data_IF_538653797606
#
_entry.id   IF_538653797606
#
_cell.length_a   1.000
_cell.length_b   1.000
_cell.length_c   1.000
_cell.angle_alpha   90.00
_cell.angle_beta   90.00
_cell.angle_gamma   90.00
#
_symmetry.space_group_name_H-M   'P 1'
#
loop_
_entity.id
_entity.type
_entity.pdbx_description
1 polymer ?
#
# COMPACT_ATOMS: atom_id res chain seq x y z
N UNK A 1 17.30 67.13 17.76
CA UNK A 1 17.34 66.25 16.53
C UNK A 1 18.11 64.45 16.95
N UNK A 2 18.97 64.59 18.21
CA UNK A 2 19.63 63.36 19.01
C UNK A 2 18.57 62.40 19.20
N UNK A 3 17.46 62.95 19.52
CA UNK A 3 16.39 61.41 20.09
C UNK A 3 15.90 60.84 18.63
N UNK A 4 15.98 61.60 17.68
CA UNK A 4 15.48 60.71 16.54
C UNK A 4 16.53 59.61 15.71
N UNK A 5 17.96 60.52 16.42
CA UNK A 5 18.98 59.13 15.92
C UNK A 5 19.06 57.90 17.13
N UNK A 6 19.15 58.31 18.11
CA UNK A 6 18.61 57.20 19.27
C UNK A 6 17.80 56.18 18.86
N UNK A 7 16.34 56.17 18.52
CA UNK A 7 15.28 55.57 18.42
C UNK A 7 15.98 54.67 17.03
N UNK A 8 16.79 55.85 15.76
CA UNK A 8 17.04 54.85 14.35
C UNK A 8 18.06 53.40 14.59
N UNK A 9 18.87 53.65 15.91
CA UNK A 9 19.53 52.06 16.00
C UNK A 9 19.26 51.15 16.58
N UNK A 10 17.65 51.53 17.52
CA UNK A 10 17.10 51.05 18.32
C UNK A 10 15.95 50.01 17.03
N UNK A 11 16.02 50.75 16.23
CA UNK A 11 15.19 49.79 15.36
C UNK A 11 15.52 49.16 13.71
N UNK A 12 16.70 49.01 14.16
CA UNK A 12 17.45 48.59 12.69
C UNK A 12 16.97 47.64 12.30
N UNK A 13 17.30 46.67 13.15
CA UNK A 13 16.86 45.21 13.27
C UNK A 13 15.33 45.08 12.61
N UNK A 14 14.55 45.43 13.27
CA UNK A 14 12.57 45.68 12.93
C UNK A 14 12.76 45.96 11.52
N UNK A 15 13.90 47.07 11.27
CA UNK A 15 13.56 47.92 9.79
C UNK A 15 14.29 46.68 8.83
N UNK A 16 15.16 45.93 8.85
CA UNK A 16 15.88 45.38 8.22
C UNK A 16 14.54 43.38 8.26
N UNK A 17 14.68 43.34 9.11
CA UNK A 17 13.70 41.98 8.95
C UNK A 17 12.00 42.91 8.43
N UNK A 18 11.78 43.87 8.53
CA UNK A 18 10.75 44.29 7.78
C UNK A 18 10.80 44.27 6.07
N UNK A 19 11.89 44.80 5.91
CA UNK A 19 12.80 44.68 4.49
C UNK A 19 12.81 43.28 3.59
N UNK A 20 13.37 42.55 4.46
CA UNK A 20 13.56 41.06 4.26
C UNK A 20 12.11 40.36 4.21
N UNK A 21 11.08 40.56 5.10
CA UNK A 21 9.85 40.06 4.58
C UNK A 21 9.26 40.48 3.48
N UNK A 22 9.36 42.09 3.21
CA UNK A 22 8.77 42.29 1.98
C UNK A 22 9.70 42.09 0.83
N UNK A 23 10.41 41.94 0.32
CA UNK A 23 11.31 40.70 -0.45
C UNK A 23 11.51 39.86 -0.76
N UNK A 24 11.20 38.61 0.47
CA UNK A 24 10.85 37.31 0.67
C UNK A 24 8.98 37.01 -0.08
N UNK A 25 8.29 37.84 0.81
CA UNK A 25 6.86 38.12 -0.05
C UNK A 25 6.65 38.67 -1.30
N UNK A 26 7.37 39.48 -1.73
CA UNK A 26 7.25 39.79 -3.36
C UNK A 26 7.80 39.09 -4.02
N UNK A 27 8.93 38.09 -4.17
CA UNK A 27 9.61 37.06 -4.46
C UNK A 27 8.81 35.84 -4.50
N UNK A 28 7.74 35.44 -3.71
CA UNK A 28 6.71 34.19 -3.12
C UNK A 28 5.72 34.97 -4.59
N UNK A 29 4.91 36.14 -4.29
CA UNK A 29 3.73 36.61 -5.31
C UNK A 29 4.31 36.42 -6.94
N UNK A 30 5.56 36.77 -7.20
CA UNK A 30 6.26 37.17 -8.36
C UNK A 30 6.89 35.70 -8.89
N UNK A 31 6.85 34.24 -8.09
CA UNK A 31 7.19 33.10 -8.25
C UNK A 31 5.74 32.30 -8.25
N UNK A 32 4.31 32.83 -8.30
CA UNK A 32 3.49 31.71 -8.38
C UNK A 32 3.56 31.31 -9.40
N UNK A 33 3.37 30.17 -9.93
CA UNK A 33 3.45 29.22 -11.03
C UNK A 33 2.64 29.40 -11.48
N UNK A 34 2.81 30.18 -12.94
CA UNK A 34 1.67 30.05 -14.02
C UNK A 34 1.16 28.63 -14.50
N UNK A 35 -0.46 28.67 -13.94
CA UNK A 35 -1.18 27.80 -14.35
C UNK A 35 -1.21 27.65 -16.35
N UNK A 36 -0.39 26.97 -16.66
CA UNK A 36 -0.64 26.74 -17.98
C UNK A 36 -1.96 26.17 -18.79
N UNK A 37 -2.78 27.36 -18.76
CA UNK A 37 -3.50 26.72 -19.64
C UNK A 37 -3.44 26.25 -20.96
N UNK A 38 -3.69 24.87 -21.31
CA UNK A 38 -3.29 24.56 -22.39
C UNK A 38 -4.76 24.77 -23.48
N UNK A 39 -3.76 25.74 -24.56
CA UNK A 39 -4.37 26.14 -25.38
C UNK A 39 -4.52 25.02 -26.76
N UNK A 40 -6.08 24.19 -27.19
CA UNK A 40 -5.77 23.34 -28.19
C UNK A 40 -5.73 24.15 -29.71
N UNK A 41 -5.04 24.60 -30.11
CA UNK A 41 -4.97 24.39 -31.39
C UNK A 41 -5.76 23.81 -32.74
N UNK A 42 -6.51 23.64 -33.17
CA UNK A 42 -7.33 22.98 -34.04
C UNK A 42 -6.53 23.41 -35.72
N UNK A 43 -6.41 22.60 -36.31
CA UNK A 43 -6.34 22.19 -38.22
C UNK A 43 -5.39 21.79 -38.68
N UNK A 44 -5.51 20.57 -39.14
CA UNK A 44 -5.72 19.86 -40.25
C UNK A 44 -4.55 20.87 -41.10
N UNK A 45 -3.70 20.37 -41.64
CA UNK A 45 -3.40 19.81 -43.64
C UNK A 45 -2.10 18.40 -43.00
N UNK A 46 -2.75 17.53 -44.12
CA UNK A 46 -1.78 16.83 -45.26
C UNK A 46 -0.59 16.82 -45.08
N UNK A 47 -0.55 15.54 -45.73
CA UNK A 47 0.15 14.18 -46.39
C UNK A 47 2.05 14.21 -46.64
N UNK A 48 2.44 13.39 -46.36
CA UNK A 48 2.60 12.13 -47.31
C UNK A 48 3.68 11.14 -47.18
N UNK A 49 2.99 9.94 -47.61
CA UNK A 49 3.83 8.86 -47.85
C UNK A 49 4.77 7.84 -47.28
N UNK A 50 4.92 6.73 -46.96
CA UNK A 50 4.71 5.52 -47.61
C UNK A 50 4.52 4.26 -46.98
N UNK A 51 4.13 3.36 -47.85
CA UNK A 51 4.26 1.73 -47.55
C UNK A 51 4.35 1.06 -46.24
N UNK A 52 2.81 0.10 -45.93
CA UNK A 52 2.96 -1.19 -46.32
C UNK A 52 1.82 -1.71 -45.89
N UNK A 53 0.86 -2.50 -47.25
CA UNK A 53 0.01 -3.42 -47.14
C UNK A 53 -0.33 -3.93 -45.99
N UNK A 54 -1.63 -4.62 -45.56
CA UNK A 54 -2.67 -5.49 -46.14
C UNK A 54 -3.75 -4.94 -45.21
N UNK A 55 -4.88 -5.60 -46.03
CA UNK A 55 -6.59 -5.25 -45.78
C UNK A 55 -7.05 -6.24 -45.32
N UNK A 56 -7.93 -5.87 -44.41
CA UNK A 56 -9.58 -6.23 -44.14
C UNK A 56 -10.27 -5.57 -42.87
N UNK A 57 -11.43 -5.13 -43.46
CA UNK A 57 -12.66 -4.70 -43.68
C UNK A 57 -13.34 -4.62 -42.32
N UNK A 58 -13.46 -4.34 -41.21
CA UNK A 58 -14.78 -3.57 -40.88
C UNK A 58 -15.94 -4.83 -40.03
N UNK A 59 -16.25 -3.75 -39.34
CA UNK A 59 -17.84 -4.13 -38.27
C UNK A 59 -18.31 -2.74 -37.36
N UNK A 60 -19.21 -2.13 -37.92
CA UNK A 60 -19.58 -1.11 -36.72
C UNK A 60 -20.89 -1.87 -36.00
N UNK A 61 -20.70 -2.04 -34.86
CA UNK A 61 -21.47 -2.17 -34.22
C UNK A 61 -21.45 -0.86 -33.18
N UNK A 62 -22.43 -0.07 -33.33
CA UNK A 62 -23.14 0.68 -31.87
C UNK A 62 -23.68 -0.77 -30.81
N UNK A 63 -23.07 -0.31 -29.38
CA UNK A 63 -23.37 -0.89 -28.34
C UNK A 63 -23.95 0.20 -27.37
N UNK A 64 -25.10 0.91 -27.36
CA UNK A 64 -25.63 1.29 -26.38
C UNK A 64 -25.85 0.48 -25.29
N UNK A 65 -24.69 0.89 -24.12
CA UNK A 65 -24.61 0.43 -22.90
C UNK A 65 -25.26 1.64 -21.95
N UNK A 66 -26.49 1.44 -21.65
CA UNK A 66 -27.34 1.78 -20.25
C UNK A 66 -26.30 2.41 -19.19
N UNK A 67 -26.05 4.00 -19.36
CA UNK A 67 -25.57 4.82 -18.21
C UNK A 67 -26.65 4.21 -17.05
N UNK A 68 -26.50 3.28 -16.88
CA UNK A 68 -27.12 3.59 -14.87
C UNK A 68 -26.11 4.59 -14.45
N UNK A 69 -27.02 5.30 -13.80
CA UNK A 69 -27.23 6.86 -13.11
C UNK A 69 -26.36 6.05 -11.71
N UNK A 70 -24.94 5.87 -11.37
CA UNK A 70 -24.83 5.65 -9.96
C UNK A 70 -24.56 7.35 -9.72
N UNK A 71 -25.25 7.08 -8.61
CA UNK A 71 -25.72 8.51 -7.80
C UNK A 71 -24.01 9.25 -7.28
N UNK A 72 -24.23 10.29 -7.81
CA UNK A 72 -23.02 11.28 -7.73
C UNK A 72 -22.66 11.74 -6.64
N UNK A 73 -22.78 11.43 -5.85
CA UNK A 73 -22.15 11.68 -4.18
C UNK A 73 -21.13 11.10 -4.27
N UNK A 74 -20.12 12.31 -3.97
CA UNK A 74 -18.28 12.26 -3.67
C UNK A 74 -18.56 11.02 -2.40
N UNK A 75 -18.47 9.88 -2.60
CA UNK A 75 -18.18 8.88 -1.42
C UNK A 75 -16.51 8.64 -0.89
N UNK A 76 -16.42 9.52 0.42
CA UNK A 76 -15.51 9.81 1.04
C UNK A 76 -15.02 8.51 1.70
N UNK A 77 -13.20 7.99 2.16
CA UNK A 77 -12.53 7.16 3.14
C UNK A 77 -11.99 7.94 3.75
N UNK A 78 -11.62 7.35 4.65
CA UNK A 78 -10.49 7.74 6.06
C UNK A 78 -9.64 6.71 5.83
N UNK A 79 -8.35 7.25 5.86
CA UNK A 79 -7.17 6.70 5.83
C UNK A 79 -5.66 7.30 6.30
N UNK A 80 -5.29 6.43 7.21
CA UNK A 80 -3.70 6.62 8.28
C UNK A 80 -2.79 7.01 7.44
N UNK A 81 -2.00 7.51 7.99
CA UNK A 81 -0.69 7.97 6.92
C UNK A 81 0.46 7.98 7.97
N UNK A 82 0.96 7.37 7.93
CA UNK A 82 2.60 7.01 8.81
C UNK A 82 4.01 7.27 8.36
N UNK A 83 4.60 7.36 9.22
CA UNK A 83 5.90 6.85 9.06
C UNK A 83 6.85 8.37 8.74
N UNK A 84 7.48 7.81 7.61
CA UNK A 84 8.36 9.41 6.89
C UNK A 84 8.03 10.06 5.87
N UNK A 85 6.43 10.79 6.65
CA UNK A 85 6.04 11.57 5.83
C UNK A 85 6.35 13.03 6.55
N UNK A 86 5.89 14.61 6.25
CA UNK A 86 5.53 15.02 6.68
C UNK A 86 4.72 16.03 7.95
N UNK A 87 3.68 15.25 7.89
CA UNK A 87 2.31 15.31 8.50
C UNK A 87 1.90 13.70 8.50
N UNK A 88 1.88 13.29 9.40
CA UNK A 88 1.59 11.93 9.73
C UNK A 88 0.22 12.40 10.38
N UNK A 89 -0.64 11.08 10.14
CA UNK A 89 -2.07 11.62 10.53
C UNK A 89 -3.43 11.21 9.77
N UNK A 90 -5.05 11.18 10.00
CA UNK A 90 -6.29 10.67 9.34
C UNK A 90 -6.28 11.39 8.51
N UNK A 91 -6.65 11.07 7.05
CA UNK A 91 -6.97 11.98 6.03
C UNK A 91 -8.35 11.40 5.06
N UNK A 92 -8.87 12.48 4.61
CA UNK A 92 -10.46 11.98 4.30
C UNK A 92 -10.31 12.19 2.65
N UNK A 93 -10.42 11.43 2.13
CA UNK A 93 -9.96 11.37 0.12
C UNK A 93 -11.15 11.16 -0.10
N UNK A 94 -11.23 10.81 -1.59
CA UNK A 94 -12.75 10.03 -2.62
C UNK A 94 -12.18 8.64 -2.60
N UNK A 95 -13.32 8.03 -2.57
CA UNK A 95 -12.77 6.69 -2.69
C UNK A 95 -11.86 5.85 -3.62
N UNK A 96 -11.89 6.56 -4.87
CA UNK A 96 -10.57 6.30 -6.21
C UNK A 96 -9.65 7.10 -6.02
N UNK A 97 -8.57 7.91 -4.93
CA UNK A 97 -7.34 7.84 -4.75
C UNK A 97 -6.51 7.02 -4.25
N UNK A 98 -5.53 7.37 -4.39
CA UNK A 98 -4.26 6.74 -4.53
C UNK A 98 -3.24 6.65 -3.76
N UNK A 99 -2.44 5.90 -3.27
CA UNK A 99 -1.38 6.23 -2.36
C UNK A 99 -0.58 7.52 -1.98
N UNK A 100 -0.59 7.86 -3.78
CA UNK A 100 0.45 8.99 -3.95
C UNK A 100 -0.52 10.39 -3.46
N UNK A 101 -1.77 10.63 -3.68
CA UNK A 101 -2.65 11.34 -3.14
C UNK A 101 -2.63 11.47 -1.74
N UNK A 102 -3.05 10.94 -0.80
CA UNK A 102 -2.66 10.57 0.71
C UNK A 102 -1.17 10.73 1.25
N UNK A 103 -0.06 10.65 0.48
CA UNK A 103 1.43 11.05 1.04
C UNK A 103 1.19 12.38 0.38
N UNK A 104 0.65 12.94 -0.53
CA UNK A 104 0.57 14.61 -1.02
C UNK A 104 -0.38 15.25 0.07
N UNK A 105 -1.32 14.69 0.31
CA UNK A 105 -2.06 15.50 1.09
C UNK A 105 -1.36 15.50 2.45
N UNK A 106 -0.36 14.80 3.09
CA UNK A 106 0.42 14.49 4.01
C UNK A 106 1.82 15.45 3.86
N UNK A 107 1.66 16.34 3.16
CA UNK A 107 2.96 16.93 2.88
C UNK A 107 4.25 16.45 2.03
N UNK A 108 4.24 14.90 1.72
CA UNK A 108 4.67 14.64 1.14
C UNK A 108 5.91 14.01 2.07
N UNK A 109 6.66 12.81 0.93
CA UNK A 109 7.78 12.07 1.91
C UNK A 109 8.52 13.23 2.40
N UNK A 110 9.53 12.36 4.08
CA UNK A 110 10.82 13.68 3.90
C UNK A 110 12.03 12.41 3.48
N UNK A 111 12.86 13.36 3.82
CA UNK A 111 14.12 13.33 3.37
C UNK A 111 15.52 12.32 3.39
N UNK A 112 14.45 11.24 4.48
CA UNK A 112 14.68 10.60 5.05
C UNK A 112 14.22 8.91 4.47
N UNK A 113 12.92 9.80 4.05
CA UNK A 113 11.99 8.59 3.50
C UNK A 113 12.43 7.10 2.13
N UNK A 114 12.22 6.01 2.53
CA UNK A 114 12.36 5.27 1.20
C UNK A 114 11.19 4.99 0.52
N UNK A 115 11.50 5.96 -0.44
CA UNK A 115 10.28 5.79 -1.79
C UNK A 115 9.59 4.40 -2.60
N UNK A 116 11.02 3.67 -2.05
CA UNK A 116 10.38 2.37 -2.47
C UNK A 116 9.53 1.00 -1.47
N UNK A 117 9.28 1.82 -0.27
CA UNK A 117 8.13 1.32 1.19
C UNK A 117 6.51 1.24 0.67
N UNK A 118 6.44 1.98 -0.32
CA UNK A 118 5.09 2.48 -0.78
C UNK A 118 4.63 2.13 -1.76
N UNK A 119 3.73 1.32 -2.30
CA UNK A 119 3.07 1.30 -3.75
C UNK A 119 2.24 2.96 -4.34
N UNK A 120 2.66 3.83 -4.81
CA UNK A 120 2.37 4.94 -5.10
C UNK A 120 0.98 5.00 -5.42
N UNK A 121 1.35 3.56 -6.73
CA UNK A 121 0.17 3.75 -7.30
C UNK A 121 -0.87 3.29 -6.82
N UNK A 122 -0.84 2.62 -5.78
CA UNK A 122 -2.52 1.52 -5.14
C UNK A 122 -2.99 2.59 -4.89
N UNK A 123 -4.54 1.86 -5.48
CA UNK A 123 -5.63 2.96 -5.09
C UNK A 123 -6.06 2.46 -2.89
N UNK A 124 -6.57 3.41 -2.96
CA UNK A 124 -6.78 3.21 -1.56
C UNK A 124 -8.51 2.81 -1.35
N UNK A 125 -8.48 1.74 0.10
CA UNK A 125 -9.65 1.84 0.34
C UNK A 125 -9.89 2.19 1.26
N UNK A 126 -11.39 2.69 2.48
CA UNK A 126 -11.40 2.68 3.86
C UNK A 126 -10.79 2.11 4.47
N UNK A 127 -10.60 3.18 5.78
CA UNK A 127 -9.68 2.19 6.79
C UNK A 127 -8.45 1.82 6.63
N UNK A 128 -7.84 2.03 5.46
CA UNK A 128 -6.49 2.03 5.00
C UNK A 128 -5.34 2.59 5.80
N UNK A 129 -4.18 1.83 6.34
CA UNK A 129 -3.42 2.14 6.47
C UNK A 129 -1.74 2.44 5.36
N UNK A 130 -1.44 3.30 5.57
CA UNK A 130 -0.49 3.70 4.49
C UNK A 130 1.18 4.14 5.35
N UNK A 131 1.95 3.74 5.49
CA UNK A 131 3.46 3.55 6.02
C UNK A 131 4.66 3.49 5.74
N UNK A 132 5.29 4.66 5.54
CA UNK A 132 6.36 5.19 4.49
C UNK A 132 7.67 4.98 5.87
N UNK A 133 8.75 3.50 4.73
CA UNK A 133 9.68 3.39 5.48
C UNK A 133 10.94 4.53 5.48
N UNK A 134 11.90 4.86 7.05
CA UNK A 134 13.06 5.46 6.70
C UNK A 134 13.98 4.71 5.84
N UNK A 135 14.63 5.07 5.13
CA UNK A 135 16.04 4.77 4.49
C UNK A 135 16.39 4.24 5.31
N UNK A 136 16.84 2.55 5.42
CA UNK A 136 17.53 0.92 5.92
C UNK A 136 16.70 1.19 7.27
N UNK A 137 15.59 0.67 7.21
CA UNK A 137 14.19 1.09 7.94
C UNK A 137 13.75 -0.90 7.38
N UNK A 138 14.12 -1.67 7.87
CA UNK A 138 13.20 -2.96 7.29
C UNK A 138 12.36 -2.97 7.83
N UNK A 139 10.72 -2.37 7.19
CA UNK A 139 9.25 -2.89 7.39
C UNK A 139 9.02 -3.39 6.35
N UNK A 140 8.06 -5.06 6.68
CA UNK A 140 7.58 -5.83 5.57
C UNK A 140 6.78 -4.34 4.99
N UNK A 141 6.76 -4.61 3.15
CA UNK A 141 5.95 -3.59 2.96
C UNK A 141 4.70 -3.83 2.89
N UNK A 142 3.51 -2.32 2.92
CA UNK A 142 2.07 -2.54 3.45
C UNK A 142 1.58 -2.91 2.17
N UNK A 143 1.47 -3.52 1.46
CA UNK A 143 1.14 -3.08 0.10
C UNK A 143 0.92 -4.82 -0.33
N UNK A 144 1.21 -6.13 0.25
CA UNK A 144 0.90 -7.03 -0.12
C UNK A 144 -0.67 -6.90 1.33
N UNK A 145 -1.82 -7.41 0.57
CA UNK A 145 -2.54 -8.12 1.08
C UNK A 145 -2.70 -9.48 1.86
N UNK A 146 -1.72 -9.66 2.97
CA UNK A 146 -2.23 -10.47 4.17
C UNK A 146 -3.31 -9.94 4.52
N UNK A 147 -4.76 -10.47 4.46
CA UNK A 147 -5.89 -10.36 5.37
C UNK A 147 -5.50 -10.05 6.86
N UNK A 148 -6.30 -9.08 7.73
CA UNK A 148 -5.96 -9.11 9.09
C UNK A 148 -6.06 -10.31 9.41
N UNK A 149 -4.84 -10.95 9.77
CA UNK A 149 -4.45 -11.79 10.99
C UNK A 149 -4.79 -10.97 12.28
N UNK A 150 -5.40 -11.04 13.01
CA UNK A 150 -6.50 -11.00 14.00
C UNK A 150 -5.58 -11.23 15.17
N UNK A 151 -4.81 -9.92 15.99
CA UNK A 151 -4.19 -10.64 17.80
C UNK A 151 -4.33 -12.17 17.68
N UNK A 152 -3.29 -12.51 17.13
CA UNK A 152 -2.96 -14.10 19.17
C UNK A 152 -1.96 -13.95 18.99
N UNK A 153 -1.89 -13.88 20.34
CA UNK A 153 -0.75 -14.48 21.46
C UNK A 153 0.54 -14.90 21.22
N UNK A 154 1.23 -14.33 21.82
CA UNK A 154 3.23 -14.69 21.90
C UNK A 154 2.85 -16.24 22.03
N UNK A 155 3.02 -17.50 20.82
CA UNK A 155 2.97 -18.29 20.99
C UNK A 155 4.69 -18.70 20.74
N UNK A 156 5.18 -18.90 21.85
CA UNK A 156 6.30 -19.19 22.02
C UNK A 156 6.75 -20.14 20.80
N UNK A 157 8.13 -20.02 20.44
CA UNK A 157 8.75 -20.82 19.02
C UNK A 157 9.29 -22.45 19.92
N UNK A 158 7.95 -22.89 19.84
CA UNK A 158 8.71 -24.37 20.00
C UNK A 158 8.37 -24.06 18.35
N UNK A 159 9.57 -24.92 18.09
CA UNK A 159 9.48 -25.36 16.53
C UNK A 159 8.63 -26.33 15.72
N UNK A 160 7.41 -26.40 16.45
CA UNK A 160 6.52 -28.05 16.32
C UNK A 160 5.43 -26.84 15.34
N UNK A 161 5.01 -27.57 14.26
CA UNK A 161 3.69 -27.09 13.68
C UNK A 161 2.75 -27.32 13.95
N UNK A 162 1.45 -26.46 13.76
CA UNK A 162 0.47 -26.53 14.54
C UNK A 162 -0.62 -27.38 13.66
N UNK A 163 -1.17 -28.75 13.80
CA UNK A 163 -2.11 -29.33 12.66
C UNK A 163 -3.35 -29.10 12.25
N UNK A 164 -4.32 -28.14 13.38
CA UNK A 164 -5.72 -27.01 12.57
C UNK A 164 -4.98 -26.11 12.26
N UNK A 165 -3.95 -25.58 11.90
CA UNK A 165 -3.75 -24.20 11.89
C UNK A 165 -2.82 -23.82 10.84
N UNK A 166 -1.85 -25.00 10.46
CA UNK A 166 -0.45 -25.03 9.81
C UNK A 166 -1.26 -24.97 7.79
N UNK A 167 -0.71 -23.95 7.38
CA UNK A 167 -0.26 -24.04 5.51
C UNK A 167 -0.09 -25.43 5.07
N UNK A 168 -0.33 -25.88 3.67
CA UNK A 168 0.56 -26.75 3.57
C UNK A 168 1.93 -26.64 3.16
N UNK A 169 2.52 -25.46 2.92
CA UNK A 169 3.77 -24.66 2.89
C UNK A 169 4.71 -25.00 4.08
N UNK A 170 3.80 -25.11 5.85
CA UNK A 170 4.38 -25.51 6.74
C UNK A 170 4.73 -26.54 7.18
N UNK A 171 3.16 -27.30 6.83
CA UNK A 171 3.30 -28.72 6.96
C UNK A 171 4.34 -29.55 6.30
N UNK A 172 5.00 -28.88 5.14
CA UNK A 172 6.15 -29.77 4.40
C UNK A 172 7.39 -29.39 5.14
N UNK A 173 7.17 -28.74 6.07
CA UNK A 173 8.79 -28.03 6.63
C UNK A 173 8.83 -29.15 7.51
N UNK A 174 8.52 -30.58 8.00
CA UNK A 174 8.51 -31.57 8.79
C UNK A 174 9.00 -32.60 7.71
N UNK A 175 10.32 -33.21 8.41
CA UNK A 175 10.71 -34.39 7.86
C UNK A 175 9.69 -35.63 7.40
N UNK A 176 9.49 -35.91 6.17
CA UNK A 176 8.97 -37.34 5.98
C UNK A 176 6.84 -36.93 5.72
N UNK A 177 6.63 -35.40 5.57
CA UNK A 177 5.67 -34.81 5.33
C UNK A 177 6.21 -33.83 3.76
N UNK A 178 6.04 -34.32 2.62
CA UNK A 178 5.79 -34.17 1.28
C UNK A 178 4.64 -33.57 0.93
N UNK A 179 4.55 -32.45 -0.31
CA UNK A 179 3.54 -32.26 -0.90
C UNK A 179 1.99 -33.04 -0.42
N UNK A 180 1.98 -34.40 -1.56
CA UNK A 180 0.93 -35.24 -1.35
C UNK A 180 0.21 -35.21 0.05
N UNK A 181 1.37 -35.82 1.13
CA UNK A 181 0.88 -36.13 2.44
C UNK A 181 0.40 -34.92 3.10
N UNK A 182 0.95 -33.47 3.41
CA UNK A 182 0.40 -32.12 3.64
C UNK A 182 -0.99 -31.63 2.98
N UNK A 183 -0.89 -31.89 1.80
CA UNK A 183 -2.69 -32.62 0.56
C UNK A 183 -3.84 -33.05 1.49
N UNK A 184 -3.17 -34.29 1.97
CA UNK A 184 -4.09 -35.47 2.56
C UNK A 184 -4.68 -35.06 4.40
N UNK A 185 -3.29 -34.03 5.00
CA UNK A 185 -3.81 -33.55 6.02
C UNK A 185 -4.71 -32.76 5.97
N UNK A 186 -4.75 -31.59 5.50
CA UNK A 186 -5.51 -30.58 4.61
C UNK A 186 -7.00 -30.61 4.44
N UNK A 187 -6.90 -31.83 3.58
CA UNK A 187 -8.15 -32.71 2.89
C UNK A 187 -9.10 -33.32 4.38
N UNK A 188 -8.27 -34.18 4.85
CA UNK A 188 -8.77 -35.00 6.24
C UNK A 188 -9.55 -33.75 7.37
N UNK A 189 -8.81 -32.72 7.49
CA UNK A 189 -9.40 -31.35 8.83
C UNK A 189 -10.55 -31.39 8.21
N UNK A 190 -10.58 -31.07 6.92
CA UNK A 190 -11.34 -30.41 6.21
C UNK A 190 -13.17 -31.35 6.04
N UNK A 191 -12.75 -32.48 5.74
CA UNK A 191 -13.97 -33.44 5.96
C UNK A 191 -14.33 -34.16 6.97
N UNK A 192 -13.16 -34.16 7.87
CA UNK A 192 -13.38 -34.81 9.35
C UNK A 192 -13.35 -33.49 10.21
N UNK A 193 -13.44 -32.44 10.29
CA UNK A 193 -13.04 -31.63 11.58
C UNK A 193 -11.90 -31.56 11.70
N UNK A 194 -11.48 -30.95 13.03
CA UNK A 194 -9.69 -30.08 13.39
C UNK A 194 -9.54 -31.82 14.29
N UNK A 195 -8.05 -31.71 14.19
CA UNK A 195 -7.58 -32.68 14.79
C UNK A 195 -8.04 -32.53 16.44
N UNK A 196 -8.09 -33.71 17.15
CA UNK A 196 -8.21 -33.30 18.68
C UNK A 196 -6.71 -33.96 18.94
N UNK A 197 -6.25 -34.79 18.89
CA UNK A 197 -4.63 -35.47 18.71
C UNK A 197 -3.67 -35.22 18.13
N UNK A 198 -2.33 -35.39 18.56
CA UNK A 198 -1.36 -35.43 17.52
C UNK A 198 -1.34 -36.94 16.74
N UNK A 199 -2.15 -38.62 17.33
CA UNK A 199 -2.65 -39.52 16.98
C UNK A 199 -3.69 -39.55 15.44
N UNK A 200 -4.49 -38.87 16.12
CA UNK A 200 -5.46 -38.75 14.97
C UNK A 200 -4.64 -38.48 13.36
N UNK A 201 -3.48 -37.86 13.38
CA UNK A 201 -2.62 -38.23 11.75
C UNK A 201 -2.65 -39.58 11.18
N UNK A 202 -3.17 -40.41 12.32
CA UNK A 202 -2.97 -42.47 11.65
C UNK A 202 -4.51 -42.18 10.77
N UNK A 203 -4.75 -41.62 10.52
CA UNK A 203 -6.27 -41.28 9.86
C UNK A 203 -5.74 -40.84 8.66
N UNK A 204 -5.07 -40.11 8.63
CA UNK A 204 -4.58 -39.58 7.21
C UNK A 204 -3.84 -40.35 5.98
N UNK A 205 -4.48 -40.78 4.99
CA UNK A 205 -3.45 -41.65 3.95
C UNK A 205 -2.51 -41.88 3.72
N UNK A 206 -1.43 -42.66 4.04
CA UNK A 206 -0.33 -42.51 3.79
C UNK A 206 0.44 -42.06 5.08
N UNK A 207 0.12 -42.18 6.52
CA UNK A 207 0.81 -41.87 7.49
C UNK A 207 0.36 -43.07 8.01
N UNK A 208 1.64 -44.36 8.47
CA UNK A 208 1.70 -45.51 9.18
C UNK A 208 2.03 -45.23 10.48
N UNK A 209 1.77 -45.62 11.59
CA UNK A 209 2.69 -45.77 12.95
C UNK A 209 3.92 -45.55 13.34
N UNK A 210 4.74 -46.14 12.43
CA UNK A 210 6.23 -45.84 12.00
C UNK A 210 6.77 -44.38 11.72
N UNK A 211 6.04 -43.46 10.94
CA UNK A 211 6.07 -42.48 10.13
C UNK A 211 5.31 -41.52 10.93
N UNK A 212 4.46 -41.51 11.79
CA UNK A 212 3.68 -41.34 12.96
C UNK A 212 4.46 -41.07 14.24
N UNK A 213 5.48 -41.54 14.43
CA UNK A 213 6.77 -42.02 16.09
C UNK A 213 7.40 -40.52 15.64
N UNK A 214 8.13 -40.90 14.14
CA UNK A 214 9.03 -39.32 13.66
C UNK A 214 8.41 -37.64 14.07
N UNK A 215 7.20 -37.73 13.44
CA UNK A 215 6.26 -36.73 13.47
C UNK A 215 5.73 -36.28 14.59
N UNK A 216 5.73 -36.88 15.85
CA UNK A 216 4.74 -36.66 16.95
C UNK A 216 5.50 -35.42 17.67
N UNK A 217 6.82 -35.76 17.57
CA UNK A 217 7.95 -34.44 18.28
C UNK A 217 7.41 -33.06 17.65
N UNK A 218 7.22 -32.95 15.87
CA UNK A 218 7.35 -32.17 15.30
C UNK A 218 5.71 -31.39 14.75
N UNK A 219 5.35 -31.75 15.95
CA UNK A 219 3.85 -31.23 15.72
C UNK A 219 2.89 -31.22 17.19
N UNK A 220 2.13 -30.25 17.24
CA UNK A 220 1.26 -29.80 18.11
C UNK A 220 -0.50 -29.64 17.45
N UNK A 221 -1.10 -29.64 18.86
CA UNK A 221 -2.93 -29.46 18.48
C UNK A 221 -3.13 -28.70 19.66
N UNK A 222 -4.58 -28.14 20.16
CA UNK A 222 -5.16 -27.36 20.94
C UNK A 222 -5.68 -28.15 22.24
#
# INVERSE_FOLDING_TARGET
>A
MEDIIEKIKEYKLFLALTAIGLLLGGYFLFHRPQSSASTIPDLYQASSSTSSKEKVQTTSSKEEKTVTSVSDTPEIITVDVKGAVKQPGVYELRSNSRVHDAIHKAGGMTADANSQSVNLAQKLSDEAVIYVAKEGEDVPALGSSESPATSSAPAEKTGKVHLNRATESELQTVSGIGQKRAQDIIAYREANGPFRSVDDLKNVSGIGEKTLEKLRDAFTVD
#
